data_IF_746965488303
#
_entry.id   IF_746965488303
#
_cell.length_a   1.000
_cell.length_b   1.000
_cell.length_c   1.000
_cell.angle_alpha   90.00
_cell.angle_beta   90.00
_cell.angle_gamma   90.00
#
_symmetry.space_group_name_H-M   'P 1'
#
loop_
_entity.id
_entity.type
_entity.pdbx_description
1 polymer ?
#
# COMPACT_ATOMS: atom_id res chain seq x y z
N UNK A 1 3.34 8.04 8.22
CA UNK A 1 4.39 8.83 7.91
C UNK A 1 5.20 8.81 8.79
N UNK A 2 6.37 9.18 8.46
CA UNK A 2 7.16 9.74 9.80
C UNK A 2 7.88 11.12 9.34
N UNK A 3 8.34 11.76 10.54
CA UNK A 3 9.29 13.12 10.42
C UNK A 3 10.60 13.03 9.55
N UNK A 4 11.13 12.12 9.03
CA UNK A 4 12.05 11.79 8.00
C UNK A 4 11.39 11.72 6.33
N UNK A 5 9.66 11.75 6.45
CA UNK A 5 9.43 11.12 5.50
C UNK A 5 9.29 10.51 4.39
N UNK A 6 9.59 9.15 5.41
CA UNK A 6 8.92 7.56 5.21
C UNK A 6 7.59 7.54 5.08
N UNK A 7 6.87 7.20 3.61
CA UNK A 7 6.10 6.45 4.27
C UNK A 7 5.51 5.21 4.04
N UNK A 8 4.68 4.09 4.88
CA UNK A 8 4.42 3.23 4.65
C UNK A 8 3.00 2.36 4.63
N UNK A 9 2.66 1.90 3.56
CA UNK A 9 1.61 1.73 3.55
C UNK A 9 1.75 -0.09 4.18
N UNK A 10 0.05 -0.52 4.18
CA UNK A 10 0.14 -1.84 4.37
C UNK A 10 -1.01 -2.11 3.66
N UNK A 11 -1.05 -3.59 3.40
CA UNK A 11 -2.62 -4.87 3.24
C UNK A 11 -1.99 -6.02 3.79
N UNK A 12 -3.30 -6.60 4.20
CA UNK A 12 -2.91 -7.45 4.93
C UNK A 12 -3.24 -8.94 3.92
N UNK A 13 -2.76 -9.72 3.78
CA UNK A 13 -2.94 -11.23 2.78
C UNK A 13 -3.54 -12.07 3.98
N UNK A 14 -4.33 -13.13 3.50
CA UNK A 14 -4.19 -14.34 4.25
C UNK A 14 -3.24 -15.25 4.98
N UNK A 15 -2.29 -15.35 5.95
CA UNK A 15 -1.18 -16.43 6.30
C UNK A 15 -1.95 -17.75 5.80
N UNK A 16 -0.92 -18.95 5.08
CA UNK A 16 -1.41 -20.08 4.88
C UNK A 16 -0.35 -20.70 6.49
N UNK A 17 0.23 -19.67 7.23
CA UNK A 17 0.85 -20.46 8.24
C UNK A 17 1.29 -19.05 9.29
N UNK A 18 1.54 -19.09 10.23
CA UNK A 18 2.11 -18.32 11.09
C UNK A 18 3.14 -18.46 11.76
N UNK A 19 3.65 -17.57 12.05
CA UNK A 19 5.47 -17.76 13.45
C UNK A 19 5.40 -16.91 14.55
N UNK A 20 6.16 -17.32 15.59
CA UNK A 20 6.64 -15.74 16.24
C UNK A 20 6.74 -15.17 15.46
N UNK A 21 6.88 -13.93 15.99
CA UNK A 21 7.40 -12.34 15.12
C UNK A 21 6.78 -11.39 15.16
N UNK A 22 7.00 -10.12 14.39
CA UNK A 22 5.90 -9.24 14.48
C UNK A 22 4.79 -9.27 13.22
N UNK A 23 3.79 -8.84 14.26
CA UNK A 23 2.39 -8.86 13.09
C UNK A 23 2.79 -7.20 12.06
N UNK A 24 1.73 -7.12 11.25
CA UNK A 24 1.84 -6.22 10.34
C UNK A 24 1.90 -5.04 10.73
N UNK A 25 0.97 -4.68 12.20
CA UNK A 25 1.03 -3.64 12.53
C UNK A 25 2.03 -2.81 13.29
N UNK A 26 2.61 -4.10 13.80
CA UNK A 26 3.62 -3.89 14.55
C UNK A 26 5.27 -3.26 13.55
N UNK A 27 5.18 -4.71 12.79
CA UNK A 27 6.30 -3.85 11.28
C UNK A 27 6.07 -2.41 10.89
N UNK A 28 5.01 -2.12 10.49
CA UNK A 28 4.85 -0.69 10.16
C UNK A 28 5.23 0.79 11.17
N UNK A 29 4.93 0.24 12.42
CA UNK A 29 5.24 1.09 13.87
C UNK A 29 6.79 1.09 13.66
N UNK A 30 7.50 -0.27 13.49
CA UNK A 30 8.59 -0.36 13.72
C UNK A 30 9.58 0.67 12.43
N UNK A 31 9.19 0.04 11.21
CA UNK A 31 9.65 0.83 10.18
C UNK A 31 9.62 2.34 10.00
N UNK A 32 8.45 3.16 10.52
CA UNK A 32 8.19 4.70 10.80
C UNK A 32 9.39 4.99 12.06
N UNK A 33 9.37 4.54 13.09
CA UNK A 33 10.60 4.84 14.24
C UNK A 33 11.54 4.59 14.28
N UNK A 34 12.33 3.51 13.49
CA UNK A 34 13.41 3.25 13.19
C UNK A 34 14.17 3.64 11.86
N UNK A 35 13.80 3.49 10.73
CA UNK A 35 14.07 3.86 9.70
C UNK A 35 14.18 5.43 8.95
N UNK A 36 14.56 5.93 7.88
CA UNK A 36 14.74 7.42 7.53
C UNK A 36 13.99 7.43 6.10
N UNK A 37 14.56 6.15 5.21
CA UNK A 37 13.98 6.17 4.17
C UNK A 37 13.37 4.71 3.15
N UNK A 38 13.32 4.46 2.50
CA UNK A 38 13.11 3.09 1.69
C UNK A 38 14.40 1.97 2.02
N UNK A 39 15.44 2.63 1.77
CA UNK A 39 16.47 1.49 1.42
C UNK A 39 16.49 1.19 2.79
N UNK A 40 16.48 2.08 4.06
CA UNK A 40 17.09 1.77 5.33
C UNK A 40 15.66 0.29 6.01
N UNK A 41 14.59 0.88 5.33
CA UNK A 41 13.23 0.09 5.72
C UNK A 41 13.02 -1.24 5.22
N UNK A 42 13.78 -1.45 3.98
CA UNK A 42 13.75 -2.71 3.12
C UNK A 42 15.43 -3.14 3.52
N UNK A 43 15.97 -3.02 3.87
CA UNK A 43 17.33 -3.48 4.69
C UNK A 43 16.65 -4.04 6.62
N UNK A 44 16.10 -3.45 7.20
CA UNK A 44 15.36 -3.72 8.27
C UNK A 44 14.28 -4.64 7.83
N UNK A 45 14.12 -4.68 7.55
CA UNK A 45 12.43 -5.81 6.72
C UNK A 45 13.65 -7.37 6.98
N UNK A 46 14.35 -7.38 6.14
CA UNK A 46 15.17 -8.67 6.14
C UNK A 46 15.77 -9.41 7.58
N UNK A 47 15.62 -8.30 8.44
CA UNK A 47 16.43 -8.93 10.12
C UNK A 47 15.08 -9.19 11.08
N UNK A 48 13.97 -8.77 10.33
CA UNK A 48 12.81 -9.03 11.39
C UNK A 48 12.69 -10.56 11.19
N UNK A 49 11.75 -10.91 12.28
CA UNK A 49 10.67 -12.21 12.21
C UNK A 49 9.57 -11.80 11.72
N UNK A 50 9.02 -12.18 10.80
CA UNK A 50 7.42 -11.97 10.16
C UNK A 50 6.44 -12.92 10.97
N UNK A 51 5.81 -12.87 11.48
CA UNK A 51 4.87 -13.35 12.14
C UNK A 51 3.38 -13.62 10.89
N UNK A 52 3.14 -13.14 9.89
CA UNK A 52 2.00 -13.39 9.23
C UNK A 52 2.27 -12.94 7.89
N UNK A 53 1.17 -13.21 7.11
CA UNK A 53 1.33 -12.70 5.34
C UNK A 53 0.74 -11.13 5.24
N UNK A 54 1.54 -10.53 4.62
CA UNK A 54 1.01 -9.19 4.00
C UNK A 54 1.82 -7.93 3.18
N UNK A 55 1.58 -7.21 2.39
CA UNK A 55 1.96 -6.65 1.10
C UNK A 55 2.16 -5.62 1.36
N UNK A 56 3.49 -4.43 2.23
CA UNK A 56 3.96 -3.46 2.84
C UNK A 56 4.00 -2.34 1.06
N UNK A 57 4.03 -1.42 1.03
CA UNK A 57 4.07 -0.35 0.12
C UNK A 57 4.69 1.06 0.86
N UNK A 58 6.41 0.67 -0.08
CA UNK A 58 6.75 1.87 0.81
C UNK A 58 7.58 3.38 -0.40
N UNK A 59 7.19 4.77 0.46
CA UNK A 59 7.84 5.60 -0.45
C UNK A 59 8.59 6.52 0.70
N UNK A 60 9.70 7.34 0.22
CA UNK A 60 10.30 8.95 0.68
C UNK A 60 10.64 9.33 -0.20
N UNK A 61 10.85 11.25 0.24
CA UNK A 61 10.78 12.14 0.13
C UNK A 61 11.87 12.26 -0.97
N UNK A 62 12.93 11.60 -1.16
CA UNK A 62 14.06 11.28 -2.28
C UNK A 62 13.09 10.71 -3.61
N UNK A 63 11.95 10.16 -3.25
CA UNK A 63 11.37 9.43 -4.79
C UNK A 63 11.35 8.30 -4.66
N UNK A 64 12.01 7.45 -3.34
CA UNK A 64 12.42 5.86 -3.79
C UNK A 64 10.73 5.06 -3.81
N UNK A 65 10.60 4.35 -4.36
CA UNK A 65 9.45 2.84 -3.83
C UNK A 65 9.44 1.98 -4.18
N UNK A 66 9.05 1.29 -3.08
CA UNK A 66 9.13 -0.33 -3.08
C UNK A 66 7.69 -1.05 -2.81
N UNK A 67 7.46 -1.92 -3.24
CA UNK A 67 6.63 -3.14 -2.95
C UNK A 67 7.04 -3.92 -2.59
N UNK A 68 7.14 -4.70 -0.81
CA UNK A 68 7.22 -5.79 -0.29
C UNK A 68 6.29 -6.43 -0.01
N UNK A 69 6.56 -8.14 -0.44
CA UNK A 69 5.19 -8.95 -0.12
C UNK A 69 6.48 -9.67 0.77
N UNK A 70 5.61 -10.39 1.79
CA UNK A 70 5.88 -11.18 3.00
C UNK A 70 5.36 -12.00 3.48
N UNK A 71 5.58 -13.30 4.18
CA UNK A 71 4.99 -14.39 5.10
C UNK A 71 6.15 -14.41 5.94
N UNK A 72 5.45 -15.22 7.06
CA UNK A 72 6.04 -16.28 7.75
C UNK A 72 7.78 -16.71 7.22
N UNK A 73 7.55 -17.38 5.69
CA UNK A 73 8.84 -17.97 5.00
C UNK A 73 9.68 -17.58 4.56
N UNK A 74 9.06 -16.65 3.46
CA UNK A 74 10.04 -15.71 3.03
C UNK A 74 9.18 -14.19 2.89
N UNK A 75 10.54 -13.08 1.94
CA UNK A 75 10.57 -11.63 2.05
C UNK A 75 10.55 -11.91 0.50
N UNK A 76 10.07 -10.90 -0.74
CA UNK A 76 10.02 -10.84 -1.81
C UNK A 76 9.67 -9.13 -1.96
N UNK A 77 10.61 -8.55 -2.97
CA UNK A 77 11.15 -6.86 -2.77
C UNK A 77 11.09 -6.61 -4.38
N UNK A 78 9.95 -5.63 -4.76
CA UNK A 78 10.73 -5.11 -5.74
C UNK A 78 10.69 -3.49 -5.41
N UNK A 79 11.94 -3.01 -6.22
CA UNK A 79 11.90 -1.54 -5.56
C UNK A 79 12.42 -0.69 -7.19
N UNK A 80 12.35 0.60 -6.71
CA UNK A 80 12.63 1.68 -8.21
C UNK A 80 13.50 1.65 -8.51
N UNK A 81 15.06 1.41 -7.62
CA UNK A 81 16.07 1.66 -7.55
C UNK A 81 17.24 1.35 -9.09
N UNK A 82 16.55 0.13 -9.34
CA UNK A 82 17.25 -0.47 -10.36
C UNK A 82 15.94 -0.93 -11.63
N UNK A 83 14.97 -0.50 -11.89
CA UNK A 83 14.10 -0.70 -12.78
C UNK A 83 13.30 0.48 -12.65
N UNK A 84 12.92 0.61 -14.38
CA UNK A 84 12.08 2.19 -14.87
C UNK A 84 10.62 1.62 -14.33
N UNK A 85 10.62 1.09 -13.21
CA UNK A 85 8.90 1.45 -12.42
C UNK A 85 8.85 2.53 -12.27
N UNK A 86 7.44 2.83 -12.38
CA UNK A 86 7.32 4.72 -12.47
C UNK A 86 6.37 4.39 -11.13
N UNK A 87 5.62 3.30 -10.69
CA UNK A 87 4.54 2.95 -9.46
C UNK A 87 4.62 1.34 -8.76
N UNK A 88 4.47 1.42 -7.94
CA UNK A 88 4.25 0.07 -7.26
C UNK A 88 2.35 0.26 -6.69
N UNK A 89 1.98 -1.20 -6.68
CA UNK A 89 0.50 -1.18 -6.32
C UNK A 89 0.67 -2.84 -5.19
N UNK A 90 -0.26 -2.44 -4.17
CA UNK A 90 -0.53 -3.33 -3.61
C UNK A 90 -1.99 -3.84 -3.12
N UNK A 91 -2.76 -4.73 -3.07
CA UNK A 91 -4.12 -5.39 -2.46
C UNK A 91 -4.00 -6.52 -1.82
N UNK A 92 -4.84 -6.69 -1.30
CA UNK A 92 -5.39 -8.20 -0.51
C UNK A 92 -4.57 -9.42 -1.27
N UNK A 93 -3.95 -9.32 -1.65
CA UNK A 93 -3.24 -10.49 -2.41
C UNK A 93 -1.81 -10.48 -3.23
N UNK A 94 -1.31 -11.30 -3.45
CA UNK A 94 0.59 -10.96 -3.57
C UNK A 94 0.46 -11.28 -4.70
N UNK A 95 1.05 -10.73 -5.58
CA UNK A 95 1.62 -10.56 -7.10
C UNK A 95 3.34 -10.84 -7.37
N UNK A 96 3.76 -10.94 -6.20
CA UNK A 96 5.85 -11.16 -6.86
C UNK A 96 5.99 -12.20 -7.01
N UNK A 97 6.45 -12.58 -8.18
CA UNK A 97 7.12 -13.71 -8.41
C UNK A 97 7.42 -14.44 -7.42
N UNK A 98 7.41 -15.84 -6.64
CA UNK A 98 7.58 -16.86 -5.63
C UNK A 98 6.62 -16.32 -4.50
N UNK A 99 5.47 -15.26 -4.75
CA UNK A 99 4.94 -15.26 -3.79
C UNK A 99 3.95 -15.49 -3.94
N UNK A 100 3.12 -15.37 -5.30
CA UNK A 100 1.98 -16.17 -5.92
C UNK A 100 1.34 -17.12 -5.38
N UNK A 101 2.00 -18.04 -5.18
CA UNK A 101 1.82 -19.59 -4.66
C UNK A 101 1.12 -19.36 -3.03
N UNK A 102 1.38 -18.41 -2.30
CA UNK A 102 0.71 -18.12 -0.86
C UNK A 102 -0.68 -17.73 -1.01
N UNK A 103 -1.21 -17.73 -2.01
CA UNK A 103 -2.62 -16.82 -2.70
C UNK A 103 -3.86 -18.26 -1.60
N UNK A 104 -4.65 -17.87 -0.90
CA UNK A 104 -5.84 -18.26 -0.63
C UNK A 104 -6.72 -18.14 -1.43
N UNK A 105 -7.37 -18.52 -2.23
CA UNK A 105 -8.39 -18.06 -3.42
C UNK A 105 -9.69 -18.48 -2.74
N UNK A 106 -9.87 -19.13 -1.62
CA UNK A 106 -11.43 -19.49 -0.87
C UNK A 106 -11.33 -18.78 -0.23
N UNK A 107 -10.88 -17.75 0.40
CA UNK A 107 -10.79 -16.77 1.27
C UNK A 107 -11.63 -15.29 0.55
N UNK A 108 -12.87 -14.66 1.20
CA UNK A 108 -12.74 -13.14 0.24
C UNK A 108 -11.49 -12.15 0.64
N UNK A 109 -11.19 -11.97 -0.47
CA UNK A 109 -10.27 -10.85 -0.32
C UNK A 109 -10.66 -9.44 -0.81
N UNK A 110 -11.78 -9.30 -0.85
CA UNK A 110 -12.68 -7.91 -1.19
C UNK A 110 -12.14 -7.49 -2.39
N UNK A 111 -12.33 -8.40 -3.06
CA UNK A 111 -11.85 -7.96 -4.75
C UNK A 111 -10.54 -7.94 -5.18
N UNK A 112 -9.52 -8.46 -4.02
CA UNK A 112 -8.31 -7.99 -4.33
C UNK A 112 -7.43 -7.88 -6.23
N UNK A 113 -8.02 -8.91 -6.49
CA UNK A 113 -7.13 -8.86 -7.92
C UNK A 113 -7.99 -7.74 -8.51
N UNK A 114 -9.40 -7.64 -8.78
CA UNK A 114 -10.07 -6.69 -9.37
C UNK A 114 -9.19 -5.12 -9.13
N UNK A 115 -9.33 -4.83 -7.69
CA UNK A 115 -8.44 -3.56 -7.44
C UNK A 115 -7.27 -3.66 -7.87
N UNK A 116 -6.78 -4.40 -7.78
CA UNK A 116 -5.15 -4.57 -8.34
C UNK A 116 -5.23 -4.43 -9.68
N UNK A 117 -5.63 -4.77 -10.81
CA UNK A 117 -5.60 -4.78 -12.23
C UNK A 117 -6.56 -3.07 -12.73
N UNK A 118 -7.64 -2.63 -12.00
CA UNK A 118 -7.81 -1.14 -11.86
C UNK A 118 -6.43 -0.05 -11.27
N UNK A 119 -5.53 -0.57 -10.52
CA UNK A 119 -4.88 0.11 -9.59
C UNK A 119 -3.43 0.17 -11.53
N UNK A 120 -3.32 -0.98 -11.32
CA UNK A 120 -2.29 -1.38 -12.22
C UNK A 120 -2.30 -0.64 -13.66
N UNK A 121 -3.80 -0.90 -14.38
CA UNK A 121 -4.15 -0.49 -15.69
C UNK A 121 -3.96 1.47 -15.68
N UNK A 122 -4.46 1.82 -14.11
CA UNK A 122 -5.21 3.29 -14.48
C UNK A 122 -3.31 3.92 -14.41
N UNK A 123 -2.03 3.38 -13.49
CA UNK A 123 -0.97 3.87 -13.43
C UNK A 123 0.06 3.64 -15.10
N UNK A 124 -0.18 2.70 -15.35
CA UNK A 124 0.22 2.22 -16.77
C UNK A 124 -0.07 2.92 -17.74
N UNK A 125 -1.75 3.71 -17.97
CA UNK A 125 -2.22 4.20 -18.93
C UNK A 125 -1.92 5.82 -18.85
N UNK A 126 -1.81 6.05 -17.46
CA UNK A 126 -0.95 7.59 -17.18
C UNK A 126 0.31 7.69 -17.53
N UNK A 127 1.35 7.16 -17.69
CA UNK A 127 2.71 7.13 -18.02
C UNK A 127 3.23 8.09 -17.88
N UNK A 128 3.28 8.06 -16.49
CA UNK A 128 3.81 9.15 -15.13
C UNK A 128 3.03 10.64 -15.04
N UNK A 129 3.70 11.63 -14.61
CA UNK A 129 2.92 12.77 -14.08
C UNK A 129 1.63 12.54 -13.10
N UNK A 130 1.89 11.30 -11.92
CA UNK A 130 0.97 11.34 -10.98
C UNK A 130 0.94 12.80 -10.32
N UNK A 131 -0.58 13.29 -9.88
CA UNK A 131 -0.88 14.28 -8.99
C UNK A 131 -1.92 14.20 -8.19
N UNK A 132 -2.51 15.38 -7.55
CA UNK A 132 -2.90 15.28 -6.87
C UNK A 132 -4.60 15.02 -7.52
N UNK A 133 -5.12 15.50 -8.46
CA UNK A 133 -6.36 15.11 -9.43
C UNK A 133 -6.49 13.65 -9.32
N UNK A 134 -5.21 13.13 -10.40
CA UNK A 134 -5.18 12.00 -10.09
C UNK A 134 -5.57 10.64 -9.65
N UNK A 135 -5.23 10.67 -8.42
CA UNK A 135 -4.67 10.35 -6.84
C UNK A 135 -5.94 10.07 -6.68
N UNK A 136 -6.48 11.49 -6.72
CA UNK A 136 -8.43 11.90 -6.08
C UNK A 136 -9.68 10.83 -6.72
N UNK A 137 -9.31 11.10 -8.22
CA UNK A 137 -10.06 10.09 -9.11
C UNK A 137 -10.08 8.71 -9.35
N UNK A 138 -8.57 8.31 -8.84
CA UNK A 138 -8.48 6.60 -8.63
C UNK A 138 -8.99 5.75 -7.74
N UNK A 139 -8.66 6.89 -6.32
CA UNK A 139 -9.45 6.21 -5.68
C UNK A 139 -10.53 6.61 -4.71
N UNK A 140 -11.42 7.36 -6.04
CA UNK A 140 -13.09 7.56 -5.86
C UNK A 140 -13.41 6.70 -7.24
N UNK A 141 -12.66 5.82 -7.85
CA UNK A 141 -12.82 4.77 -8.82
C UNK A 141 -13.81 5.12 -9.96
N UNK A 142 -13.04 6.03 -10.68
CA UNK A 142 -13.08 6.50 -11.96
C UNK A 142 -12.40 5.77 -12.55
N UNK A 143 -11.39 4.81 -12.92
CA UNK A 143 -10.32 4.02 -13.66
C UNK A 143 -11.27 2.66 -13.51
N UNK A 144 -12.38 2.35 -12.50
CA UNK A 144 -12.52 1.10 -12.60
C UNK A 144 -12.87 0.58 -11.03
N UNK A 145 -13.20 -0.95 -10.71
CA UNK A 145 -13.82 -0.70 -9.20
C UNK A 145 -12.20 -0.82 -8.27
N UNK A 146 -12.75 0.30 -7.62
CA UNK A 146 -11.81 0.29 -6.27
C UNK A 146 -12.33 0.52 -5.07
N UNK A 147 -13.41 1.36 -5.06
CA UNK A 147 -13.93 1.78 -3.45
C UNK A 147 -15.69 1.49 -3.29
N UNK A 148 -16.18 1.01 -4.63
CA UNK A 148 -18.06 1.13 -5.01
C UNK A 148 -18.38 -0.42 -4.57
N UNK A 149 -18.09 -0.74 -2.85
CA UNK A 149 -18.62 -1.96 -2.47
C UNK A 149 -20.41 -1.51 -2.43
N UNK A 150 -20.92 -2.93 -2.19
CA UNK A 150 -22.43 -3.04 -2.27
C UNK A 150 -22.58 -2.67 -0.53
N UNK A 151 -22.97 -1.71 -0.04
CA UNK A 151 -23.30 -1.45 0.83
C UNK A 151 -24.30 -2.44 1.78
N UNK A 152 -24.98 -3.24 0.76
CA UNK A 152 -26.26 -4.21 1.59
C UNK A 152 -25.54 -5.18 2.07
N UNK A 153 -24.37 -5.37 1.81
CA UNK A 153 -23.42 -6.24 2.09
C UNK A 153 -22.37 -5.96 3.23
N UNK A 154 -22.56 -5.11 3.47
CA UNK A 154 -22.33 -4.46 5.17
C UNK A 154 -20.59 -3.62 4.50
N UNK A 155 -20.17 -3.65 3.27
CA UNK A 155 -18.67 -3.81 2.88
C UNK A 155 -18.90 -1.90 2.62
N UNK A 156 -17.85 -1.35 2.62
CA UNK A 156 -17.74 0.05 2.70
C UNK A 156 -16.29 0.78 2.51
N UNK A 157 -15.77 1.73 1.72
CA UNK A 157 -13.98 2.25 2.30
C UNK A 157 -14.93 3.29 3.16
N UNK A 158 -14.48 3.25 4.23
CA UNK A 158 -14.58 4.20 5.37
C UNK A 158 -13.73 5.38 5.81
N UNK A 159 -12.90 5.10 4.92
CA UNK A 159 -11.69 6.44 4.77
C UNK A 159 -10.66 5.94 3.29
N UNK A 160 -10.47 7.12 3.02
CA UNK A 160 -9.07 7.21 1.62
C UNK A 160 -8.03 8.18 2.41
N UNK A 161 -6.95 7.86 2.00
CA UNK A 161 -6.02 9.12 2.54
C UNK A 161 -4.41 9.27 0.92
N UNK A 162 -4.59 10.36 1.10
CA UNK A 162 -3.16 10.65 0.01
C UNK A 162 -1.94 11.58 0.46
N UNK A 163 -1.10 11.08 0.61
CA UNK A 163 0.08 11.29 1.04
C UNK A 163 0.77 11.76 -0.44
N UNK A 164 1.06 13.17 -0.12
CA UNK A 164 1.87 14.12 -0.97
C UNK A 164 3.02 14.44 -0.56
N UNK A 165 4.32 13.45 -0.73
CA UNK A 165 5.46 14.01 -0.08
C UNK A 165 6.47 14.81 -0.74
N UNK A 166 5.73 15.22 -1.45
CA UNK A 166 6.62 16.56 -2.50
C UNK A 166 6.37 17.33 -1.58
N UNK A 167 5.34 17.77 -1.41
CA UNK A 167 4.70 18.80 -0.95
C UNK A 167 4.64 18.82 0.89
N UNK A 168 5.03 17.68 1.56
CA UNK A 168 4.61 17.26 2.98
C UNK A 168 3.04 17.62 3.44
N UNK A 169 2.20 16.59 2.25
CA UNK A 169 0.54 17.36 2.78
C UNK A 169 -0.05 15.95 2.76
N UNK A 170 -0.83 15.96 3.58
CA UNK A 170 -1.96 14.69 3.77
C UNK A 170 -3.18 15.42 3.46
N UNK A 171 -3.68 14.10 2.74
CA UNK A 171 -5.33 14.71 2.07
C UNK A 171 -6.19 13.84 2.67
N UNK A 172 -7.38 13.77 3.43
CA UNK A 172 -7.69 12.35 3.74
C UNK A 172 -9.47 12.99 3.24
N UNK A 173 -10.16 11.67 2.94
CA UNK A 173 -11.45 11.71 2.66
C UNK A 173 -12.26 10.70 3.88
N UNK A 174 -13.09 11.50 4.72
CA UNK A 174 -13.80 10.36 5.49
C UNK A 174 -14.53 10.17 5.41
N UNK A 175 -14.51 8.81 5.12
CA UNK A 175 -16.28 8.18 4.11
C UNK A 175 -15.69 7.99 2.90
N UNK A 176 -16.32 6.99 2.25
CA UNK A 176 -16.06 6.25 0.88
C UNK A 176 -15.43 7.84 -0.47
N UNK A 177 -14.62 7.63 -0.68
CA UNK A 177 -14.07 8.90 -1.80
C UNK A 177 -15.25 9.14 -2.85
N UNK A 178 -16.10 8.18 -3.18
CA UNK A 178 -16.83 8.43 -4.22
C UNK A 178 -17.70 9.65 -3.56
N UNK A 179 -18.46 9.15 -2.58
CA UNK A 179 -19.10 10.26 -2.17
C UNK A 179 -18.50 11.51 -0.78
N UNK A 180 -17.14 10.98 -0.80
CA UNK A 180 -16.70 12.29 0.14
C UNK A 180 -15.77 12.51 -0.64
N UNK A 181 -15.49 14.28 -0.21
CA UNK A 181 -14.15 14.59 -1.18
C UNK A 181 -12.62 14.55 -0.40
N UNK A 182 -11.74 14.77 -1.02
CA UNK A 182 -10.71 14.45 -0.11
C UNK A 182 -10.44 16.43 0.28
N UNK A 183 -10.06 16.39 1.79
CA UNK A 183 -9.53 17.81 2.97
C UNK A 183 -8.12 17.46 3.15
N UNK A 184 -7.72 18.58 3.25
CA UNK A 184 -6.02 18.64 3.42
C UNK A 184 -6.48 18.36 5.36
N UNK A 185 -5.65 17.20 5.64
CA UNK A 185 -5.71 17.18 7.05
C UNK A 185 -4.32 17.53 7.68
N UNK A 186 -4.36 18.24 8.31
CA UNK A 186 -3.91 19.45 9.74
C UNK A 186 -3.51 18.78 10.88
N UNK A 187 -4.24 17.80 11.13
CA UNK A 187 -3.47 16.92 12.17
C UNK A 187 -2.69 16.69 11.99
N UNK A 188 -2.16 15.92 11.28
CA UNK A 188 -0.26 15.84 11.19
C UNK A 188 0.18 16.26 10.13
N UNK A 189 1.79 16.24 10.74
CA UNK A 189 2.87 17.25 10.05
C UNK A 189 4.11 15.93 9.47
N UNK A 190 4.75 16.27 8.66
CA UNK A 190 5.77 15.36 8.49
C UNK A 190 7.10 16.23 7.35
#
# INVERSE_FOLDING_TARGET
>A
VNEHGLAVGLTSAYPNQCKPGFNAGMIVRYLLEKCRNVSEAVSCLYQLPIASAQTLTLADTMGAIAVIECNAEQIKIEKTLNSNIAFVCATNTFHLPGMVGYNNDKIDNWFAEERYQTLYSAFSEKNGGFNFPFAEKLLSGDYGFLCQYDRSTGKDTVWSVIYDMKRHKIYRSEGNPRRHKFKEDIRFQF
#
